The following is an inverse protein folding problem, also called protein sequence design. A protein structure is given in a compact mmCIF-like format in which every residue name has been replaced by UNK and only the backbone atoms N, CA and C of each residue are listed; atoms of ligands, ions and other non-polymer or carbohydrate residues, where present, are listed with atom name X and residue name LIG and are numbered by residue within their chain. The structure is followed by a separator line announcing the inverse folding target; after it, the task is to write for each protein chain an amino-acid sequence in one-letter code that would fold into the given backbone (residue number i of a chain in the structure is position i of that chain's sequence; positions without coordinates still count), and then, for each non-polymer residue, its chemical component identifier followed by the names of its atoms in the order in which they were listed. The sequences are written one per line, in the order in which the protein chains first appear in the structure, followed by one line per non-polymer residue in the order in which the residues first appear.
data_IF_708936703609
#
_entry.id   IF_708936703609
#
_cell.length_a   1.000
_cell.length_b   1.000
_cell.length_c   1.000
_cell.angle_alpha   90.00
_cell.angle_beta   90.00
_cell.angle_gamma   90.00
#
_symmetry.space_group_name_H-M   'P 1'
#
loop_
_entity.id
_entity.type
_entity.pdbx_description
1 polymer ?
#
# COMPACT_ATOMS: atom_id res chain seq x y z
N UNK A 1 3.64 -22.62 -10.07
CA UNK A 1 3.19 -22.53 -8.87
C UNK A 1 2.17 -21.88 -8.73
N UNK A 2 1.38 -21.53 -7.79
CA UNK A 2 -0.24 -20.65 -7.20
C UNK A 2 0.88 -19.63 -7.19
N UNK A 3 -0.16 -18.23 -7.75
CA UNK A 3 0.15 -17.37 -7.47
C UNK A 3 -1.12 -16.45 -6.75
N UNK A 4 -1.28 -15.59 -5.61
CA UNK A 4 -1.74 -14.65 -5.30
C UNK A 4 -1.63 -13.40 -4.76
N UNK A 5 -2.44 -12.48 -4.95
CA UNK A 5 -1.96 -11.14 -4.07
C UNK A 5 -1.66 -10.96 -3.17
N UNK A 6 -2.33 -11.71 -2.55
CA UNK A 6 -2.09 -11.96 -0.59
C UNK A 6 -1.08 -12.86 -0.26
N UNK A 7 -0.39 -11.87 1.10
CA UNK A 7 0.76 -12.85 1.50
C UNK A 7 0.32 -14.30 1.94
N UNK A 8 1.21 -15.22 1.61
CA UNK A 8 1.46 -16.99 2.14
C UNK A 8 0.64 -17.58 1.20
N UNK A 9 0.82 -17.58 -0.18
CA UNK A 9 0.14 -18.06 -1.15
C UNK A 9 0.94 -19.63 -1.06
N UNK A 10 2.22 -19.72 -0.72
CA UNK A 10 3.28 -20.35 -0.89
C UNK A 10 3.73 -21.22 0.60
N UNK A 11 2.76 -22.12 0.93
CA UNK A 11 3.12 -23.11 2.14
C UNK A 11 3.94 -24.03 2.53
N UNK A 12 3.88 -24.98 1.21
CA UNK A 12 5.29 -25.92 1.46
C UNK A 12 6.27 -25.85 0.51
N UNK A 13 7.62 -26.47 0.62
CA UNK A 13 8.40 -26.46 -0.28
C UNK A 13 8.20 -27.27 -1.23
N UNK A 14 8.26 -26.80 -2.54
CA UNK A 14 8.17 -27.19 -3.83
C UNK A 14 9.51 -27.24 -4.61
N UNK A 15 9.86 -28.50 -5.23
CA UNK A 15 10.76 -28.63 -6.12
C UNK A 15 9.81 -29.24 -7.41
N UNK A 16 11.02 -27.95 -9.02
CA UNK A 16 10.01 -27.97 -10.45
C UNK A 16 11.81 -28.82 -11.02
N UNK A 17 11.27 -29.65 -11.61
CA UNK A 17 12.24 -30.04 -12.62
C UNK A 17 12.00 -29.24 -13.94
N UNK A 18 13.08 -28.46 -14.37
CA UNK A 18 12.87 -27.47 -15.22
C UNK A 18 13.99 -28.25 -16.21
N UNK A 19 14.57 -28.94 -16.67
CA UNK A 19 15.59 -29.96 -17.57
C UNK A 19 15.90 -31.28 -16.42
N UNK A 20 16.62 -31.98 -16.99
CA UNK A 20 16.82 -33.56 -16.41
C UNK A 20 18.43 -32.80 -15.92
N UNK A 21 19.00 -31.84 -16.28
CA UNK A 21 19.97 -31.44 -15.10
C UNK A 21 19.86 -29.60 -13.89
N UNK A 22 18.69 -29.62 -14.21
CA UNK A 22 18.12 -28.08 -13.45
C UNK A 22 17.12 -28.54 -12.75
N UNK A 23 17.17 -27.70 -11.52
CA UNK A 23 15.86 -28.16 -10.44
C UNK A 23 15.83 -26.53 -9.93
N UNK A 24 14.45 -25.68 -9.87
CA UNK A 24 14.19 -25.10 -9.37
C UNK A 24 13.25 -25.51 -7.61
N UNK A 25 13.68 -24.77 -7.24
CA UNK A 25 13.60 -25.45 -5.42
C UNK A 25 12.69 -23.36 -5.14
N UNK A 26 11.28 -23.95 -4.85
CA UNK A 26 10.36 -22.87 -4.29
C UNK A 26 10.21 -22.68 -3.13
N UNK A 27 9.96 -22.22 -1.71
CA UNK A 27 9.83 -22.48 -0.15
C UNK A 27 8.66 -21.24 -0.14
N UNK A 28 8.19 -21.56 0.95
CA UNK A 28 7.78 -20.87 2.00
C UNK A 28 8.36 -18.95 1.96
N UNK A 29 7.43 -18.32 1.82
CA UNK A 29 7.59 -17.10 2.22
C UNK A 29 7.94 -17.08 3.42
N UNK A 30 9.24 -15.96 4.05
CA UNK A 30 9.97 -15.88 5.47
C UNK A 30 9.78 -14.37 5.61
N UNK A 31 9.03 -13.66 6.79
CA UNK A 31 9.36 -12.29 6.99
C UNK A 31 10.15 -11.79 8.43
N UNK A 32 11.24 -11.63 8.39
CA UNK A 32 12.21 -11.61 9.60
C UNK A 32 11.27 -10.47 10.23
N UNK A 33 11.92 -10.13 11.54
CA UNK A 33 11.61 -9.02 12.55
C UNK A 33 12.36 -7.71 11.93
N UNK A 34 11.81 -7.08 11.34
CA UNK A 34 11.78 -5.41 10.78
C UNK A 34 11.83 -4.05 11.69
N UNK A 35 12.85 -3.31 11.27
CA UNK A 35 12.50 -1.96 12.48
C UNK A 35 12.13 -1.20 11.54
N UNK A 36 11.95 -1.20 10.74
CA UNK A 36 10.96 -0.12 10.00
C UNK A 36 9.56 0.09 9.85
N UNK A 37 9.12 1.07 9.63
CA UNK A 37 7.70 1.35 10.56
C UNK A 37 6.09 0.59 10.15
N UNK A 38 5.85 0.62 10.41
CA UNK A 38 4.92 -0.11 10.45
C UNK A 38 3.97 0.15 8.70
N UNK A 39 3.85 1.30 9.00
CA UNK A 39 3.52 2.16 7.60
C UNK A 39 4.24 1.25 6.66
N UNK A 40 5.25 1.02 6.41
CA UNK A 40 6.48 1.31 5.42
C UNK A 40 5.86 -0.42 5.68
N UNK A 41 5.80 -1.44 6.31
CA UNK A 41 5.75 -2.51 6.21
C UNK A 41 4.33 -3.11 5.86
N UNK A 42 3.28 -2.32 5.74
CA UNK A 42 2.19 -2.53 4.80
C UNK A 42 2.07 -2.00 3.63
N UNK A 43 2.96 -1.02 3.31
CA UNK A 43 2.86 -0.65 1.65
C UNK A 43 3.69 -1.69 1.20
N UNK A 44 5.09 -2.34 1.96
CA UNK A 44 5.83 -3.46 1.32
C UNK A 44 4.94 -4.97 1.41
N UNK A 45 3.38 -4.90 1.93
CA UNK A 45 3.07 -5.99 1.52
C UNK A 45 3.05 -7.14 2.44
N UNK A 46 3.85 -6.66 3.69
CA UNK A 46 4.21 -7.56 5.00
C UNK A 46 2.73 -7.87 5.53
N UNK A 47 2.08 -6.53 5.90
CA UNK A 47 0.69 -6.86 6.49
C UNK A 47 -0.18 -7.05 5.38
N UNK A 48 -1.13 -7.71 6.01
CA UNK A 48 -2.46 -8.33 4.81
C UNK A 48 -3.57 -6.83 4.92
N UNK A 49 -3.35 -5.95 3.97
CA UNK A 49 -3.99 -4.96 3.47
C UNK A 49 -5.50 -4.90 4.25
N UNK A 50 -6.30 -6.49 4.21
CA UNK A 50 -7.46 -6.17 4.48
C UNK A 50 -7.94 -6.56 5.88
N UNK A 51 -7.12 -6.84 6.53
CA UNK A 51 -7.37 -7.03 8.30
C UNK A 51 -6.39 -5.77 8.94
N UNK A 52 -6.18 -4.75 8.27
CA UNK A 52 -5.87 -3.94 8.87
C UNK A 52 -6.63 -3.22 9.88
N UNK A 53 -6.68 -2.55 11.06
CA UNK A 53 -7.70 -1.83 11.61
C UNK A 53 -7.55 -0.16 11.76
N UNK A 54 -6.63 -0.42 11.37
CA UNK A 54 -6.22 1.26 11.12
C UNK A 54 -5.81 1.54 9.53
N UNK A 55 -6.08 1.86 8.65
CA UNK A 55 -5.50 1.99 7.66
C UNK A 55 -4.40 3.55 7.22
N UNK A 56 -5.47 4.43 8.04
CA UNK A 56 -5.07 5.95 7.37
C UNK A 56 -3.92 6.32 8.14
N UNK A 57 -3.28 6.00 9.11
CA UNK A 57 -1.67 6.39 9.12
C UNK A 57 -0.87 5.18 7.68
N UNK A 58 -0.91 4.89 7.07
CA UNK A 58 -0.21 4.38 5.89
C UNK A 58 -0.78 5.19 5.03
N UNK A 59 -1.66 5.66 5.00
CA UNK A 59 -2.07 6.53 3.81
C UNK A 59 -1.50 7.72 4.19
N UNK A 60 -1.25 8.17 5.21
CA UNK A 60 -0.65 9.20 5.64
C UNK A 60 0.74 9.20 5.28
N UNK A 61 1.47 8.06 5.18
CA UNK A 61 2.83 8.23 5.74
C UNK A 61 3.15 8.12 3.54
N UNK A 62 1.70 7.57 3.26
CA UNK A 62 2.29 7.92 1.00
C UNK A 62 2.32 9.19 0.98
N UNK A 63 1.03 9.85 1.53
CA UNK A 63 0.47 11.40 1.52
C UNK A 63 2.02 12.28 1.88
N UNK A 64 2.45 11.84 2.97
CA UNK A 64 3.72 12.86 3.18
C UNK A 64 4.80 12.84 2.13
N UNK A 65 4.61 12.04 1.10
CA UNK A 65 5.91 11.40 0.45
C UNK A 65 5.24 12.24 -0.95
N UNK A 66 4.34 11.58 -1.33
CA UNK A 66 3.75 11.47 -3.01
C UNK A 66 2.64 12.83 -2.68
N UNK A 67 2.35 13.24 -3.73
CA UNK A 67 1.46 14.37 -3.96
C UNK A 67 0.23 13.75 -4.37
N UNK A 68 -0.16 13.15 -3.55
CA UNK A 68 -1.11 12.14 -3.55
C UNK A 68 -2.81 12.30 -3.54
N UNK A 69 -3.23 14.25 -3.29
CA UNK A 69 -4.17 14.51 -4.13
C UNK A 69 -4.28 14.55 -5.48
N UNK A 70 -3.11 15.30 -6.05
CA UNK A 70 -2.90 15.45 -7.30
C UNK A 70 -2.63 14.16 -8.25
N UNK A 71 -2.49 13.05 -7.70
CA UNK A 71 -2.26 11.77 -8.00
C UNK A 71 -3.53 11.17 -8.18
N UNK A 72 -4.42 11.23 -7.10
CA UNK A 72 -5.96 10.84 -7.30
C UNK A 72 -6.95 11.81 -7.77
N UNK A 73 -6.43 12.83 -8.22
CA UNK A 73 -7.40 13.82 -8.95
C UNK A 73 -8.60 14.29 -8.41
N UNK A 74 -8.28 14.29 -6.46
CA UNK A 74 -9.25 15.28 -5.46
C UNK A 74 -8.98 16.36 -5.88
N UNK A 75 -10.76 16.59 -5.58
CA UNK A 75 -10.98 18.20 -5.61
C UNK A 75 -10.35 18.96 -4.26
N UNK A 76 -10.31 20.17 -4.00
CA UNK A 76 -9.55 20.57 -2.95
C UNK A 76 -10.31 20.34 -1.78
N UNK A 77 -10.25 20.31 -0.54
CA UNK A 77 -10.86 20.31 0.61
C UNK A 77 -11.68 21.29 0.87
N UNK A 78 -13.03 21.19 1.39
CA UNK A 78 -13.98 21.86 1.61
C UNK A 78 -13.64 23.01 3.02
N UNK A 79 -12.85 22.71 3.94
CA UNK A 79 -12.60 23.31 5.07
C UNK A 79 -10.75 23.44 5.18
N UNK A 80 -10.97 24.50 6.39
CA UNK A 80 -9.40 25.16 5.95
C UNK A 80 -8.39 24.85 6.52
N UNK A 81 -8.64 23.65 7.06
CA UNK A 81 -7.69 22.77 8.10
C UNK A 81 -6.67 21.79 6.97
N UNK A 82 -6.80 22.01 5.89
CA UNK A 82 -5.93 21.11 4.79
C UNK A 82 -6.00 19.95 4.29
N UNK A 83 -5.46 19.24 3.84
CA UNK A 83 -4.99 17.53 3.59
C UNK A 83 -4.82 17.18 4.58
N UNK A 84 -5.82 16.02 5.27
CA UNK A 84 -5.14 14.90 6.00
C UNK A 84 -5.37 13.81 5.48
N UNK A 85 -4.49 12.53 6.27
CA UNK A 85 -5.17 11.36 5.65
C UNK A 85 -6.33 11.01 5.63
N UNK A 86 -7.05 10.96 6.33
CA UNK A 86 -9.25 11.28 6.40
C UNK A 86 -9.49 11.88 5.45
N UNK A 87 -9.27 12.92 5.59
CA UNK A 87 -9.85 14.19 4.38
C UNK A 87 -9.04 13.27 3.02
N UNK A 88 -8.23 13.26 2.51
CA UNK A 88 -8.01 12.60 1.38
C UNK A 88 -8.41 11.17 1.14
N UNK A 89 -9.00 10.12 2.22
CA UNK A 89 -9.65 9.02 2.22
C UNK A 89 -11.03 9.74 1.95
N UNK A 90 -11.56 10.48 2.75
CA UNK A 90 -13.09 10.67 2.88
C UNK A 90 -13.45 11.03 1.07
N UNK A 91 -12.78 12.28 0.58
CA UNK A 91 -12.73 12.88 -0.28
C UNK A 91 -12.85 11.67 -1.86
N UNK A 92 -11.58 10.64 -1.64
CA UNK A 92 -11.43 9.46 -2.48
C UNK A 92 -13.06 8.54 -2.60
N UNK A 93 -13.50 8.46 -1.17
CA UNK A 93 -14.71 7.92 -0.72
C UNK A 93 -15.88 8.47 -1.66
N UNK A 94 -15.62 9.92 -1.51
CA UNK A 94 -16.86 10.73 -2.47
C UNK A 94 -17.10 10.60 -3.68
N UNK A 95 -15.88 10.38 -4.20
CA UNK A 95 -15.05 10.66 -5.60
C UNK A 95 -15.33 9.03 -6.21
N UNK A 96 -15.82 8.06 -5.51
CA UNK A 96 -15.72 6.99 -5.84
C UNK A 96 -17.30 6.14 -5.42
N UNK A 97 -17.99 7.36 -4.71
CA UNK A 97 -19.31 6.79 -4.27
C UNK A 97 -19.80 5.66 -3.15
N UNK A 98 -18.44 5.45 -2.25
CA UNK A 98 -18.11 4.65 -1.36
C UNK A 98 -19.14 5.15 -0.19
N UNK A 99 -20.47 4.21 -0.22
CA UNK A 99 -20.92 4.86 0.88
C UNK A 99 -21.68 3.61 1.75
N UNK A 100 -21.37 4.29 3.45
CA UNK A 100 -21.55 3.11 4.29
C UNK A 100 -23.01 2.67 4.30
N UNK A 101 -23.04 1.26 4.52
CA UNK A 101 -24.61 1.05 4.40
C UNK A 101 -25.83 1.22 5.53
N UNK A 102 -25.16 1.85 6.43
CA UNK A 102 -26.44 2.41 7.35
C UNK A 102 -26.92 3.98 7.40
N UNK A 103 -25.98 4.43 7.69
CA UNK A 103 -25.99 6.05 7.56
C UNK A 103 -25.71 6.71 6.05
N UNK A 104 -25.46 6.28 4.83
CA UNK A 104 -24.92 6.83 3.99
C UNK A 104 -23.73 7.64 3.44
N UNK A 105 -22.88 7.68 4.98
CA UNK A 105 -21.37 8.32 5.15
C UNK A 105 -20.77 7.72 4.27
N UNK A 106 -19.82 8.41 3.83
CA UNK A 106 -18.87 8.26 3.30
C UNK A 106 -17.70 6.82 3.00
N UNK A 107 -17.51 5.82 2.90
CA UNK A 107 -16.80 4.98 3.94
C UNK A 107 -15.83 4.88 3.26
N UNK A 108 -14.74 5.86 4.61
CA UNK A 108 -13.42 6.00 4.44
C UNK A 108 -12.76 5.04 4.72
N UNK A 109 -13.12 3.69 4.92
CA UNK A 109 -12.25 2.60 5.26
C UNK A 109 -11.91 2.04 4.21
N UNK A 110 -12.75 1.79 3.74
CA UNK A 110 -12.82 1.06 1.97
C UNK A 110 -12.19 2.14 1.28
N UNK A 111 -12.31 3.60 1.10
CA UNK A 111 -11.74 4.08 0.10
C UNK A 111 -9.90 3.81 0.68
N UNK A 112 -9.47 3.91 1.93
CA UNK A 112 -8.07 3.66 2.68
C UNK A 112 -7.74 2.60 2.13
N UNK A 113 -8.53 1.44 2.51
CA UNK A 113 -8.10 0.61 1.83
C UNK A 113 -7.69 0.46 0.11
N UNK A 114 -8.63 0.71 -0.54
CA UNK A 114 -8.36 1.15 -1.92
C UNK A 114 -7.15 1.99 -2.15
N UNK A 115 -6.99 2.59 -1.73
CA UNK A 115 -5.59 3.86 -2.09
C UNK A 115 -4.28 2.57 -1.40
N UNK A 116 -4.30 2.30 -0.38
CA UNK A 116 -3.24 1.49 0.14
C UNK A 116 -2.96 0.23 -1.32
N UNK A 117 -3.81 -0.58 -1.82
CA UNK A 117 -3.88 -1.28 -2.64
C UNK A 117 -3.36 -0.66 -4.21
N UNK A 118 -3.59 0.41 -4.54
CA UNK A 118 -3.41 0.51 -5.58
C UNK A 118 -1.32 1.05 -5.29
N UNK A 119 -1.01 1.81 -4.05
CA UNK A 119 0.25 1.59 -3.91
C UNK A 119 0.83 0.14 -3.65
N UNK A 120 0.16 -0.56 -3.09
CA UNK A 120 1.12 -1.71 -3.57
C UNK A 120 0.90 -2.85 -4.67
N UNK A 121 -0.24 -2.47 -5.84
CA UNK A 121 -0.39 -3.06 -7.13
C UNK A 121 0.87 -2.12 -7.69
N UNK A 122 1.57 -0.97 -7.50
CA UNK A 122 2.26 -0.14 -7.97
C UNK A 122 1.82 1.08 -9.53
N UNK A 123 0.46 1.48 -9.04
CA UNK A 123 -0.25 2.18 -9.27
C UNK A 123 0.17 3.59 -8.94
N UNK A 124 0.08 3.87 -7.42
CA UNK A 124 0.86 4.58 -6.85
C UNK A 124 2.69 4.40 -6.23
N UNK A 125 3.32 5.11 -7.22
CA UNK A 125 5.06 4.65 -7.00
C UNK A 125 5.73 5.56 -5.49
N UNK A 126 5.85 4.64 -4.80
CA UNK A 126 6.87 5.31 -3.61
C UNK A 126 8.27 4.57 -4.13
N UNK A 127 9.10 5.82 -4.14
CA UNK A 127 10.32 5.14 -4.26
C UNK A 127 11.63 5.53 -2.77
N UNK A 128 12.01 4.64 -2.28
CA UNK A 128 12.98 5.26 -1.43
C UNK A 128 14.69 5.83 -1.68
N UNK A 129 14.59 6.92 -1.51
CA UNK A 129 16.31 6.63 -1.76
C UNK A 129 17.28 6.48 -1.33
N UNK A 130 18.30 5.61 -1.70
CA UNK A 130 19.44 5.23 -0.45
C UNK A 130 20.05 6.48 0.06
N UNK A 131 20.44 6.34 1.21
CA UNK A 131 21.02 7.25 1.99
C UNK A 131 22.13 7.74 1.34
N UNK A 132 22.30 9.04 1.68
CA UNK A 132 23.24 10.21 0.66
C UNK A 132 23.00 10.34 -0.67
N UNK A 133 21.68 9.84 -1.00
CA UNK A 133 21.55 9.73 -2.30
C UNK A 133 21.44 11.39 -3.03
N UNK A 134 20.85 12.20 -2.28
CA UNK A 134 20.48 13.82 -2.29
C UNK A 134 21.85 14.60 -2.35
N UNK A 135 22.54 14.14 -1.55
CA UNK A 135 24.15 14.95 -1.42
C UNK A 135 25.08 14.57 -2.26
N UNK A 136 24.89 13.49 -3.44
CA UNK A 136 25.58 13.46 -4.61
C UNK A 136 25.14 13.73 -6.10
N UNK A 137 23.77 14.17 -5.78
CA UNK A 137 23.19 15.14 -6.61
C UNK A 137 24.19 16.20 -7.06
N UNK A 138 24.90 16.84 -7.50
CA UNK A 138 25.49 18.14 -7.71
C UNK A 138 24.21 19.17 -8.56
N UNK A 139 24.38 19.94 -8.24
CA UNK A 139 23.75 21.41 -8.70
C UNK A 139 23.32 21.00 -10.38
#
# INVERSE_FOLDING_TARGET
VGVSRAPGRTRYFQTHLLTPTVRLCDCPGLVFPSRAPPELQVLAGVYPISQLQEPYSAVGFLAARLPLPDLLQLPPPSGAAGWTPWAICEAWAEQRGYRTARAARSDVYRAANGILRMAAGGQLRLCLPPPGYAAQRGE
#
